data_IF_582816790540
#
_entry.id   IF_582816790540
#
_cell.length_a   1.000
_cell.length_b   1.000
_cell.length_c   1.000
_cell.angle_alpha   90.00
_cell.angle_beta   90.00
_cell.angle_gamma   90.00
#
_symmetry.space_group_name_H-M   'P 1'
#
loop_
_entity.id
_entity.type
_entity.pdbx_description
1 polymer ?
#
# COMPACT_ATOMS: atom_id res chain seq x y z
N UNK A 1 4.66 17.76 0.24
CA UNK A 1 3.86 18.05 1.23
C UNK A 1 4.62 17.87 2.45
N UNK A 2 4.73 19.05 3.28
CA UNK A 2 5.69 18.31 4.95
C UNK A 2 4.83 17.75 5.72
N UNK A 3 4.63 16.26 6.13
CA UNK A 3 4.43 15.56 7.04
C UNK A 3 4.69 16.71 8.69
N UNK A 4 3.22 17.03 9.05
CA UNK A 4 3.65 17.65 10.43
C UNK A 4 3.11 16.94 12.01
N UNK A 5 4.10 16.61 12.73
CA UNK A 5 3.74 16.17 13.73
C UNK A 5 5.45 16.14 14.30
N UNK A 6 5.39 16.03 15.63
CA UNK A 6 7.13 15.77 15.88
C UNK A 6 6.69 14.32 16.13
N UNK A 7 7.62 13.09 15.95
CA UNK A 7 8.25 11.78 16.63
C UNK A 7 7.33 10.85 15.92
N UNK A 8 7.00 10.47 14.70
CA UNK A 8 6.12 9.70 14.66
C UNK A 8 6.90 8.44 14.02
N UNK A 9 6.20 7.39 15.05
CA UNK A 9 7.02 6.01 14.36
C UNK A 9 5.46 5.41 13.24
N UNK A 10 6.53 5.07 12.27
CA UNK A 10 5.48 4.21 10.96
C UNK A 10 5.88 2.85 10.70
N UNK A 11 4.78 1.53 10.75
CA UNK A 11 5.43 0.30 10.17
C UNK A 11 4.73 0.00 9.20
N UNK A 12 5.50 -0.97 7.71
CA UNK A 12 5.36 -0.82 6.38
C UNK A 12 5.44 -2.57 6.51
N UNK A 13 4.49 -2.91 6.24
CA UNK A 13 4.33 -4.45 5.84
C UNK A 13 4.34 -4.23 4.31
N UNK A 14 5.14 -5.33 3.48
CA UNK A 14 5.73 -5.54 2.25
C UNK A 14 6.31 -4.16 1.50
N UNK A 15 7.24 -4.00 2.26
CA UNK A 15 8.15 -3.23 2.08
C UNK A 15 9.55 -3.48 0.56
N UNK A 16 9.29 -4.85 0.40
CA UNK A 16 10.51 -5.55 -0.71
C UNK A 16 9.25 -5.34 -2.10
N UNK A 17 8.24 -5.18 -2.04
CA UNK A 17 7.22 -5.08 -3.13
C UNK A 17 7.44 -3.63 -3.70
N UNK A 18 6.86 -3.70 -5.19
CA UNK A 18 6.86 -2.33 -6.38
C UNK A 18 6.89 -0.90 -5.46
N UNK A 19 5.35 -1.17 -4.64
CA UNK A 19 4.73 0.02 -4.31
C UNK A 19 5.57 0.07 -2.85
N UNK A 20 5.76 -0.55 -2.22
CA UNK A 20 6.32 -0.30 -1.06
C UNK A 20 7.62 -0.14 -0.43
N UNK A 21 8.87 -0.31 -1.35
CA UNK A 21 9.98 -0.02 -1.61
C UNK A 21 10.16 1.08 -2.01
N UNK A 22 8.80 2.50 -3.01
CA UNK A 22 8.84 3.73 -2.91
C UNK A 22 8.60 4.20 -1.76
N UNK A 23 7.57 3.61 -1.14
CA UNK A 23 7.27 4.20 -0.44
C UNK A 23 8.20 4.51 1.44
N UNK A 24 9.24 3.31 1.21
CA UNK A 24 10.23 2.83 2.60
C UNK A 24 11.23 4.56 1.82
N UNK A 25 11.49 4.46 0.63
CA UNK A 25 12.45 5.61 0.20
C UNK A 25 11.40 6.94 0.14
N UNK A 26 10.49 7.05 0.03
CA UNK A 26 9.75 8.49 0.23
C UNK A 26 9.51 9.30 1.16
N UNK A 27 9.45 8.02 3.04
CA UNK A 27 8.70 8.69 4.12
C UNK A 27 10.10 8.37 4.73
N UNK A 28 11.59 7.92 4.25
CA UNK A 28 12.36 8.13 5.33
C UNK A 28 13.03 9.25 5.21
N UNK A 29 12.93 10.64 4.35
CA UNK A 29 13.28 11.66 4.26
C UNK A 29 12.74 12.86 5.62
N UNK A 30 11.53 12.47 5.71
CA UNK A 30 10.45 13.10 6.40
C UNK A 30 11.04 13.05 7.87
N UNK A 31 11.84 14.37 8.47
CA UNK A 31 11.81 14.62 9.50
C UNK A 31 10.81 14.13 10.78
N UNK A 32 9.57 14.88 10.55
CA UNK A 32 8.60 14.42 11.44
C UNK A 32 8.75 12.75 11.56
N UNK A 33 9.13 12.00 10.76
CA UNK A 33 9.22 10.63 10.98
C UNK A 33 10.31 10.22 11.67
N UNK A 34 10.56 9.54 12.55
CA UNK A 34 11.62 9.43 13.81
C UNK A 34 11.80 7.56 13.82
N UNK A 35 11.23 6.89 13.09
CA UNK A 35 11.18 5.44 13.17
C UNK A 35 10.32 4.74 12.42
N UNK A 36 10.87 3.86 10.86
CA UNK A 36 10.49 3.59 9.96
C UNK A 36 10.49 2.08 10.28
N UNK A 37 9.54 0.90 11.00
CA UNK A 37 9.77 -0.12 11.13
C UNK A 37 9.18 -0.84 9.56
N UNK A 38 10.04 -1.80 8.95
CA UNK A 38 9.77 -1.96 7.69
C UNK A 38 9.03 -3.95 8.03
N UNK A 39 8.51 -4.45 8.18
CA UNK A 39 7.85 -5.66 8.61
C UNK A 39 7.58 -6.43 7.01
N UNK A 40 9.11 -7.49 6.74
CA UNK A 40 9.03 -8.19 6.03
C UNK A 40 9.77 -9.66 6.39
N UNK A 41 9.57 -9.99 4.97
CA UNK A 41 10.49 -11.54 5.07
C UNK A 41 12.00 -11.51 5.40
N UNK A 42 12.96 -10.22 4.71
CA UNK A 42 13.91 -10.24 4.30
C UNK A 42 14.02 -8.72 4.89
N UNK A 43 15.70 -8.89 4.75
CA UNK A 43 16.54 -7.61 5.20
C UNK A 43 16.05 -6.81 4.10
N UNK A 44 15.65 -5.52 4.48
CA UNK A 44 15.87 -3.96 3.22
C UNK A 44 16.90 -3.16 3.77
N UNK A 45 17.55 -3.08 3.25
CA UNK A 45 18.89 -1.76 2.99
C UNK A 45 18.61 -0.97 1.83
N UNK A 46 18.64 0.51 2.36
CA UNK A 46 18.39 1.85 1.59
C UNK A 46 19.53 2.56 1.90
N UNK A 47 20.39 2.73 0.91
CA UNK A 47 21.52 3.80 0.76
C UNK A 47 21.80 5.40 0.70
N UNK A 48 21.14 5.58 1.93
CA UNK A 48 20.65 7.29 2.30
C UNK A 48 21.31 7.45 3.67
N UNK A 49 21.62 8.58 4.28
CA UNK A 49 21.45 9.22 5.42
C UNK A 49 20.23 9.01 6.53
N UNK A 50 19.64 8.63 6.11
CA UNK A 50 18.43 8.71 7.06
C UNK A 50 18.32 7.46 7.58
N UNK A 51 18.79 6.30 6.62
CA UNK A 51 18.49 4.86 6.94
C UNK A 51 18.71 4.63 7.94
N UNK A 52 19.54 5.60 8.96
CA UNK A 52 19.35 4.94 10.79
C UNK A 52 17.64 4.84 11.11
N UNK A 53 16.99 5.60 10.70
CA UNK A 53 15.73 5.35 11.13
C UNK A 53 14.98 4.00 10.50
N UNK A 54 15.50 3.27 9.55
CA UNK A 54 14.66 2.24 9.79
C UNK A 54 15.13 0.46 10.02
N UNK A 55 14.01 0.64 10.89
CA UNK A 55 14.30 -1.05 12.02
C UNK A 55 13.91 -1.65 10.76
N UNK A 56 14.54 -2.90 10.78
CA UNK A 56 13.71 -4.47 10.08
C UNK A 56 13.17 -5.36 10.87
N UNK A 57 11.85 -5.30 10.86
CA UNK A 57 11.22 -6.46 11.50
C UNK A 57 10.85 -7.62 10.49
N UNK A 58 12.10 -9.06 10.53
CA UNK A 58 12.00 -9.73 10.07
C UNK A 58 11.16 -11.04 10.54
N UNK A 59 10.29 -11.32 9.23
CA UNK A 59 9.13 -11.81 10.44
C UNK A 59 8.51 -13.14 9.00
N UNK A 60 9.07 -14.50 9.04
CA UNK A 60 8.62 -15.00 7.68
C UNK A 60 6.73 -14.93 7.44
N UNK A 61 6.16 -14.66 8.31
CA UNK A 61 4.85 -15.04 9.04
C UNK A 61 4.04 -13.77 8.51
N UNK A 62 4.92 -12.34 8.83
CA UNK A 62 4.66 -11.58 9.04
C UNK A 62 3.48 -10.82 10.03
N UNK A 63 3.78 -11.82 11.48
CA UNK A 63 3.09 -11.39 12.57
C UNK A 63 4.34 -11.34 13.43
N UNK A 64 3.54 -10.32 14.36
CA UNK A 64 4.34 -9.68 15.67
C UNK A 64 3.73 -10.13 16.64
N UNK A 65 4.18 -10.92 17.34
CA UNK A 65 3.95 -11.84 18.47
C UNK A 65 4.21 -10.89 19.68
N UNK A 66 5.57 -10.22 20.10
CA UNK A 66 6.00 -9.38 21.38
C UNK A 66 6.54 -8.04 20.67
N UNK A 67 6.64 -7.19 20.78
CA UNK A 67 7.29 -5.85 21.29
C UNK A 67 7.66 -4.77 22.39
N UNK A 68 9.10 -4.33 21.54
CA UNK A 68 9.78 -4.32 22.66
C UNK A 68 9.70 -2.88 23.92
N UNK A 69 9.69 -2.90 25.12
CA UNK A 69 9.19 -2.19 25.46
C UNK A 69 9.91 -0.41 25.25
N UNK A 70 10.95 -0.68 25.11
CA UNK A 70 11.83 0.43 24.71
C UNK A 70 11.96 1.13 23.56
N UNK A 71 10.76 0.13 22.22
CA UNK A 71 10.83 0.69 20.66
C UNK A 71 9.40 1.58 20.81
N UNK A 72 9.70 2.77 20.14
CA UNK A 72 8.57 3.86 19.93
C UNK A 72 7.34 2.45 19.45
N UNK A 73 6.09 2.84 19.92
CA UNK A 73 4.94 2.40 18.92
C UNK A 73 4.24 2.45 17.85
N UNK A 74 4.24 2.53 16.53
CA UNK A 74 3.95 2.70 15.22
C UNK A 74 2.42 3.11 15.21
N UNK A 75 1.94 4.52 15.30
CA UNK A 75 0.62 4.74 15.04
C UNK A 75 0.33 4.86 13.76
N UNK A 76 0.57 5.01 12.90
CA UNK A 76 0.53 4.64 11.05
C UNK A 76 1.08 3.82 10.75
N UNK A 77 0.56 2.95 10.07
CA UNK A 77 0.41 1.63 9.48
C UNK A 77 0.31 1.43 7.76
N UNK A 78 1.42 0.95 6.90
CA UNK A 78 1.16 0.88 5.35
C UNK A 78 1.39 -0.35 5.34
N UNK A 79 -0.27 -1.19 3.98
CA UNK A 79 0.24 -2.14 3.92
C UNK A 79 0.13 -2.39 2.11
N UNK A 80 1.54 -2.29 1.86
CA UNK A 80 1.85 -3.23 0.30
C UNK A 80 2.43 -4.62 -0.27
N UNK A 81 1.07 -5.03 0.72
CA UNK A 81 1.08 -6.78 0.60
C UNK A 81 -0.01 -6.99 -0.88
N UNK A 82 0.03 -7.89 -1.57
CA UNK A 82 -0.32 -7.87 -2.76
C UNK A 82 0.58 -8.99 -3.76
N UNK A 83 0.30 -10.37 -3.98
CA UNK A 83 0.26 -11.24 -5.00
C UNK A 83 -0.80 -11.38 -6.21
N UNK A 84 0.03 -12.28 -7.10
CA UNK A 84 -0.96 -12.40 -8.46
C UNK A 84 -1.19 -14.15 -8.29
N UNK A 85 -2.37 -14.23 -9.16
CA UNK A 85 -2.92 -15.84 -9.15
C UNK A 85 -1.22 -16.66 -9.81
N UNK A 86 -1.05 -16.00 -10.69
CA UNK A 86 0.25 -16.35 -11.05
C UNK A 86 1.15 -16.81 -10.33
N UNK A 87 1.58 -16.21 -9.70
CA UNK A 87 3.17 -15.91 -8.47
C UNK A 87 1.98 -16.98 -7.35
N UNK A 88 1.02 -17.04 -6.76
CA UNK A 88 0.16 -17.61 -5.53
C UNK A 88 -0.13 -18.74 -6.01
N UNK A 89 -0.44 -19.54 -7.08
CA UNK A 89 -0.21 -20.89 -7.90
C UNK A 89 -1.72 -21.03 -7.99
N UNK A 90 -2.43 -20.83 -6.85
CA UNK A 90 -3.80 -21.30 -6.77
C UNK A 90 -4.70 -20.11 -6.64
N UNK A 91 -6.41 -20.20 -6.58
CA UNK A 91 -7.00 -19.09 -6.03
C UNK A 91 -6.75 -19.32 -4.65
N UNK A 92 -6.92 -20.43 -4.03
CA UNK A 92 -7.30 -20.34 -2.26
C UNK A 92 -5.56 -19.87 -2.13
N UNK A 93 -4.41 -20.14 -2.62
CA UNK A 93 -3.64 -19.30 -1.46
C UNK A 93 -3.47 -17.60 -1.82
N UNK A 94 -4.19 -17.52 -3.17
CA UNK A 94 -4.19 -15.80 -3.41
C UNK A 94 -5.21 -15.84 -2.29
N UNK A 95 -6.05 -15.99 -2.01
CA UNK A 95 -6.84 -15.72 -0.56
C UNK A 95 -6.78 -15.45 0.82
N UNK A 96 -5.22 -16.56 0.68
CA UNK A 96 -4.86 -16.36 1.90
C UNK A 96 -3.85 -15.27 2.05
N UNK A 97 -2.99 -14.65 0.48
CA UNK A 97 -1.94 -14.03 0.82
C UNK A 97 -3.23 -12.46 0.90
N UNK A 98 -4.04 -12.44 -0.37
CA UNK A 98 -4.32 -10.96 -0.42
C UNK A 98 -5.45 -10.89 0.34
N UNK A 99 -6.05 -12.08 1.54
CA UNK A 99 -6.99 -11.23 2.06
C UNK A 99 -6.34 -11.66 3.74
N UNK A 100 -6.62 -12.75 3.95
CA UNK A 100 -6.39 -13.32 5.40
C UNK A 100 -4.99 -12.78 5.45
N UNK A 101 -3.72 -13.06 5.32
CA UNK A 101 -2.33 -12.37 5.51
C UNK A 101 -2.86 -10.99 6.08
N UNK A 102 -3.47 -10.38 4.98
CA UNK A 102 -3.35 -8.74 5.20
C UNK A 102 -4.48 -8.39 6.07
N UNK A 103 -5.55 -9.15 6.81
CA UNK A 103 -6.15 -9.04 7.74
C UNK A 103 -5.52 -8.65 9.15
N UNK A 104 -4.63 -10.33 8.83
CA UNK A 104 -4.23 -10.32 9.81
C UNK A 104 -2.69 -9.21 10.56
N UNK A 105 -1.87 -9.13 9.47
CA UNK A 105 -1.24 -8.11 9.86
C UNK A 105 -1.58 -6.48 9.93
N UNK A 106 -3.10 -6.33 9.41
CA UNK A 106 -3.83 -4.75 10.04
C UNK A 106 -4.17 -4.97 11.72
N UNK A 107 -4.64 -5.95 11.85
CA UNK A 107 -4.90 -6.53 13.11
C UNK A 107 -3.78 -6.44 14.49
N UNK A 108 -2.37 -6.98 13.54
CA UNK A 108 -1.52 -6.73 14.36
C UNK A 108 -1.05 -5.38 14.66
N UNK A 109 -1.17 -4.67 13.20
CA UNK A 109 -1.05 -2.98 13.51
C UNK A 109 -1.77 -2.71 14.64
N UNK A 110 -3.07 -2.47 14.77
CA UNK A 110 -3.64 -2.20 15.20
C UNK A 110 -3.69 -2.36 17.05
N UNK A 111 -3.13 -4.14 17.00
CA UNK A 111 -2.51 -4.37 18.52
C UNK A 111 -1.57 -3.07 18.96
N UNK A 112 -0.61 -2.89 17.90
CA UNK A 112 0.35 -2.21 18.28
C UNK A 112 0.34 -0.83 18.99
N UNK A 113 -0.89 -0.22 18.66
CA UNK A 113 -1.29 1.05 18.44
C UNK A 113 -1.38 1.69 17.18
N UNK A 114 -1.40 1.15 16.03
CA UNK A 114 -1.55 1.89 14.74
C UNK A 114 -3.15 2.51 14.51
N UNK A 115 -3.41 3.46 14.47
CA UNK A 115 -4.80 4.54 14.14
C UNK A 115 -5.07 4.41 13.04
N UNK A 116 -4.24 4.91 12.36
CA UNK A 116 -4.17 5.26 10.90
C UNK A 116 -3.18 4.89 9.67
N UNK A 117 -3.48 3.77 8.99
CA UNK A 117 -3.51 3.15 8.17
C UNK A 117 -3.54 3.00 6.59
N UNK A 118 -2.75 2.63 5.97
CA UNK A 118 -3.55 3.46 4.11
C UNK A 118 -2.70 1.82 3.60
N UNK A 119 -3.57 0.77 2.86
CA UNK A 119 -3.71 -0.69 2.24
C UNK A 119 -3.71 -0.35 0.04
N UNK A 120 -2.87 -0.90 -0.11
CA UNK A 120 -3.04 -0.85 -1.29
C UNK A 120 -3.72 -2.59 -1.84
N UNK A 121 -5.14 -1.68 -2.84
CA UNK A 121 -5.97 -2.48 -3.22
C UNK A 121 -6.21 -2.88 -4.54
N UNK A 122 -7.16 -2.93 -5.42
CA UNK A 122 -7.24 -2.65 -6.77
C UNK A 122 -8.39 -2.29 -7.75
N UNK A 123 -8.14 -1.74 -8.46
CA UNK A 123 -9.55 -0.78 -9.21
C UNK A 123 -10.16 -1.91 -9.76
N UNK A 124 -11.94 -1.82 -8.90
CA UNK A 124 -13.06 -2.73 -9.36
C UNK A 124 -12.89 -4.40 -8.67
N UNK A 125 -12.33 -3.32 -7.16
CA UNK A 125 -12.00 -4.41 -5.52
C UNK A 125 -13.51 -4.25 -5.55
N UNK A 126 -14.12 -5.69 -5.71
CA UNK A 126 -15.89 -5.77 -5.06
C UNK A 126 -16.01 -7.30 -4.75
N UNK A 127 -16.81 -6.86 -3.68
CA UNK A 127 -16.35 -8.42 -2.32
C UNK A 127 -17.90 -9.76 -3.13
N UNK A 128 -18.27 -9.33 -4.09
CA UNK A 128 -19.78 -9.79 -5.09
C UNK A 128 -18.71 -10.19 -6.33
N UNK A 129 -17.95 -9.51 -6.37
CA UNK A 129 -17.06 -9.81 -7.70
C UNK A 129 -17.06 -11.54 -8.49
N UNK A 130 -17.36 -11.66 -9.76
CA UNK A 130 -17.28 -12.85 -10.67
C UNK A 130 -15.85 -13.07 -10.72
N UNK A 131 -15.25 -11.95 -10.53
CA UNK A 131 -13.96 -12.47 -11.05
C UNK A 131 -13.11 -12.53 -9.42
N UNK A 132 -12.75 -13.49 -9.25
CA UNK A 132 -11.52 -14.39 -8.43
C UNK A 132 -10.71 -13.10 -7.28
N UNK A 133 -9.68 -12.53 -7.96
CA UNK A 133 -8.87 -11.44 -7.91
C UNK A 133 -9.67 -10.56 -7.05
N UNK A 134 -10.75 -9.63 -7.76
CA UNK A 134 -11.54 -8.85 -7.70
C UNK A 134 -12.21 -8.88 -5.95
N UNK A 135 -12.83 -10.17 -6.25
CA UNK A 135 -13.26 -10.83 -4.94
C UNK A 135 -12.40 -10.88 -3.94
N UNK A 136 -11.50 -11.39 -3.91
CA UNK A 136 -10.35 -11.29 -2.54
C UNK A 136 -10.10 -9.39 -2.12
N UNK A 137 -9.95 -8.94 -3.33
CA UNK A 137 -9.33 -7.43 -3.06
C UNK A 137 -10.49 -6.76 -2.27
N UNK A 138 -11.96 -7.05 -2.68
CA UNK A 138 -13.17 -6.58 -2.27
C UNK A 138 -13.33 -6.93 -0.47
N UNK A 139 -13.14 -7.98 -0.70
CA UNK A 139 -13.53 -9.00 0.49
C UNK A 139 -12.30 -8.29 1.53
N UNK A 140 -11.13 -8.48 1.40
CA UNK A 140 -10.38 -7.81 2.01
C UNK A 140 -10.17 -6.37 2.84
N UNK A 141 -10.84 -5.22 1.47
CA UNK A 141 -11.15 -4.01 1.77
C UNK A 141 -12.44 -4.13 3.01
N UNK A 142 -13.35 -4.67 2.58
CA UNK A 142 -14.77 -4.89 3.62
C UNK A 142 -14.14 -5.40 4.78
N UNK A 143 -13.23 -6.71 5.23
CA UNK A 143 -12.67 -6.60 6.45
C UNK A 143 -12.18 -5.47 6.86
N UNK A 144 -11.22 -5.12 6.71
CA UNK A 144 -10.51 -3.82 7.17
C UNK A 144 -11.46 -2.64 7.64
N UNK A 145 -12.46 -2.43 6.32
CA UNK A 145 -13.37 -0.93 7.03
C UNK A 145 -14.00 -1.60 8.62
N UNK A 146 -14.45 -3.14 8.74
CA UNK A 146 -14.95 -3.38 9.80
C UNK A 146 -14.26 -3.29 11.18
N UNK A 147 -12.75 -3.37 10.81
CA UNK A 147 -11.79 -2.84 11.64
C UNK A 147 -11.50 -1.68 12.93
N UNK A 148 -12.39 -0.94 12.75
CA UNK A 148 -12.39 0.32 13.22
C UNK A 148 -11.13 1.00 13.62
N UNK A 149 -10.20 1.42 12.33
CA UNK A 149 -9.17 1.89 12.37
C UNK A 149 -9.75 3.65 12.89
N UNK A 150 -8.87 4.82 12.65
CA UNK A 150 -9.25 6.40 13.05
C UNK A 150 -9.68 6.75 11.67
N UNK A 151 -8.38 6.30 10.74
CA UNK A 151 -8.57 6.64 9.51
C UNK A 151 -7.86 4.99 8.88
N UNK A 152 -8.35 5.04 7.80
CA UNK A 152 -8.36 3.75 6.47
C UNK A 152 -8.13 4.53 5.10
N UNK A 153 -7.28 4.18 4.50
CA UNK A 153 -7.02 4.76 3.32
C UNK A 153 -6.93 3.50 2.56
N UNK A 154 -7.83 3.23 1.45
CA UNK A 154 -7.75 2.07 0.48
C UNK A 154 -6.95 3.21 -0.98
N UNK A 155 -6.21 2.28 -1.54
CA UNK A 155 -5.93 3.13 -2.38
C UNK A 155 -6.10 1.54 -3.96
N UNK A 156 -7.24 2.14 -4.81
CA UNK A 156 -7.58 1.43 -5.89
C UNK A 156 -6.73 2.22 -7.19
N UNK A 157 -5.36 1.53 -7.30
CA UNK A 157 -4.75 2.21 -8.36
C UNK A 157 -4.90 1.32 -9.39
N UNK A 158 -4.94 1.59 -11.00
CA UNK A 158 -4.84 0.83 -11.81
C UNK A 158 -3.82 -0.01 -12.21
N UNK A 159 -3.60 -0.27 -13.84
CA UNK A 159 -2.35 -1.12 -13.96
C UNK A 159 -1.15 -0.60 -13.23
N UNK A 160 -0.19 -1.38 -12.56
CA UNK A 160 1.29 -0.57 -12.29
C UNK A 160 2.15 -0.52 -13.39
N UNK A 161 2.55 1.08 -13.60
CA UNK A 161 4.13 1.63 -14.11
C UNK A 161 5.13 1.19 -13.47
N UNK A 162 5.94 -0.34 -13.36
CA UNK A 162 7.02 -0.22 -12.76
C UNK A 162 7.98 -1.10 -12.84
N UNK A 163 9.35 -1.29 -13.18
CA UNK A 163 9.98 -2.74 -13.57
C UNK A 163 10.14 -3.14 -12.54
N UNK A 164 9.23 -4.57 -12.83
CA UNK A 164 9.43 -5.73 -12.17
C UNK A 164 10.34 -6.66 -12.95
N UNK A 165 11.63 -7.05 -12.52
CA UNK A 165 12.23 -7.95 -12.62
C UNK A 165 11.29 -9.53 -13.32
N UNK A 166 10.39 -9.65 -13.10
CA UNK A 166 9.63 -10.44 -13.95
C UNK A 166 8.36 -9.41 -14.61
N UNK A 167 8.72 -9.40 -15.65
CA UNK A 167 8.05 -9.19 -17.14
C UNK A 167 6.48 -10.09 -16.76
N UNK A 168 5.67 -9.12 -16.66
CA UNK A 168 4.36 -9.43 -17.22
C UNK A 168 4.43 -9.24 -18.65
N UNK A 169 4.66 -10.39 -19.20
CA UNK A 169 4.96 -10.75 -20.76
C UNK A 169 3.42 -10.25 -21.29
N UNK A 170 2.47 -10.60 -20.63
CA UNK A 170 0.72 -10.14 -21.01
C UNK A 170 0.23 -8.85 -21.09
N UNK A 171 0.94 -8.15 -20.08
CA UNK A 171 0.64 -7.09 -20.03
C UNK A 171 1.72 -6.28 -21.15
N UNK A 172 2.53 -6.44 -21.47
CA UNK A 172 3.27 -5.54 -22.42
C UNK A 172 2.14 -5.25 -23.99
N UNK A 173 1.52 -6.42 -24.42
CA UNK A 173 0.74 -6.54 -25.02
C UNK A 173 -0.59 -5.49 -25.42
N UNK A 174 -0.79 -5.70 -24.18
CA UNK A 174 -2.09 -5.00 -23.97
C UNK A 174 -1.89 -3.10 -23.44
N UNK A 175 -1.00 -3.03 -22.84
CA UNK A 175 -0.26 -2.10 -22.74
C UNK A 175 -0.17 -1.03 -24.70
N UNK A 176 0.62 -2.16 -25.18
CA UNK A 176 0.98 -1.92 -26.61
C UNK A 176 -0.18 -1.05 -27.03
N UNK A 177 -1.17 -2.20 -27.61
CA UNK A 177 -2.15 -2.18 -27.68
C UNK A 177 -3.26 -1.12 -27.51
N UNK A 178 -3.58 -0.57 -25.91
CA UNK A 178 -3.98 0.85 -25.10
C UNK A 178 -3.31 1.80 -25.13
N UNK A 179 -2.04 1.85 -25.51
CA UNK A 179 -1.28 2.60 -25.74
C UNK A 179 -1.79 4.38 -26.42
N UNK A 180 -2.71 4.06 -28.26
CA UNK A 180 -3.19 4.62 -28.49
C UNK A 180 -4.34 5.09 -27.88
N UNK A 181 -5.36 4.28 -27.60
CA UNK A 181 -6.91 4.94 -27.12
C UNK A 181 -6.53 5.35 -25.13
N UNK A 182 -5.10 5.77 -24.58
CA UNK A 182 -5.18 6.12 -23.41
C UNK A 182 -5.59 7.85 -23.52
N UNK A 183 -4.82 8.75 -24.94
CA UNK A 183 -5.17 9.72 -24.82
C UNK A 183 -6.77 10.02 -25.01
N UNK A 184 -7.98 9.01 -25.35
CA UNK A 184 -9.43 8.99 -25.69
C UNK A 184 -10.11 8.96 -23.87
N UNK A 185 -9.22 8.32 -23.47
CA UNK A 185 -9.67 7.83 -21.51
C UNK A 185 -10.35 9.21 -20.99
N UNK A 186 -11.22 9.99 -21.37
CA UNK A 186 -11.50 10.82 -20.24
C UNK A 186 -12.38 10.46 -19.03
N UNK A 187 -12.10 11.09 -18.04
CA UNK A 187 -13.03 11.10 -16.91
C UNK A 187 -12.44 10.06 -16.33
N UNK A 188 -14.23 9.42 -15.69
CA UNK A 188 -13.63 7.69 -15.41
C UNK A 188 -12.70 6.70 -15.66
N UNK A 189 -13.02 6.78 -16.88
CA UNK A 189 -11.92 6.04 -17.41
C UNK A 189 -10.59 6.39 -17.77
N UNK A 190 -9.92 7.31 -17.27
CA UNK A 190 -8.59 7.43 -16.69
C UNK A 190 -8.26 6.67 -15.41
N UNK A 191 -9.02 6.31 -14.95
CA UNK A 191 -8.64 5.29 -13.77
C UNK A 191 -8.07 3.93 -14.51
N UNK A 192 -8.26 3.26 -15.32
CA UNK A 192 -7.88 2.52 -16.18
C UNK A 192 -6.27 2.06 -16.99
N UNK A 193 -5.50 3.80 -16.95
CA UNK A 193 -4.47 4.32 -17.47
C UNK A 193 -3.61 3.52 -16.50
N UNK A 194 -2.23 3.45 -16.51
CA UNK A 194 -1.26 2.91 -16.15
C UNK A 194 -0.84 4.21 -14.98
N UNK A 195 -0.74 3.86 -13.72
CA UNK A 195 0.00 4.89 -12.95
C UNK A 195 1.54 4.69 -12.55
N UNK A 196 2.23 5.54 -12.07
CA UNK A 196 3.52 5.06 -11.09
C UNK A 196 3.50 4.14 -9.96
N UNK A 197 4.23 3.52 -10.00
CA UNK A 197 4.54 2.64 -8.25
C UNK A 197 4.87 3.86 -7.04
N UNK A 198 5.70 4.87 -8.08
CA UNK A 198 6.12 6.19 -7.22
C UNK A 198 5.00 6.78 -6.73
N UNK A 199 3.67 7.19 -7.82
CA UNK A 199 2.79 7.92 -7.32
C UNK A 199 1.73 7.45 -6.26
N UNK A 200 1.78 5.95 -6.45
CA UNK A 200 0.79 5.35 -5.47
C UNK A 200 1.32 5.57 -4.20
N UNK A 201 2.50 5.51 -3.86
CA UNK A 201 3.43 5.49 -2.97
C UNK A 201 2.84 6.84 -2.27
N UNK A 202 3.50 7.59 -3.09
CA UNK A 202 2.54 9.38 -2.35
C UNK A 202 1.69 9.62 -2.06
N UNK A 203 0.63 8.98 -3.04
CA UNK A 203 -0.17 9.38 -2.60
C UNK A 203 -1.30 8.95 -1.21
N UNK A 204 -0.39 7.35 -1.01
CA UNK A 204 -0.86 6.81 0.00
C UNK A 204 -0.06 7.51 1.09
N UNK A 205 0.89 7.66 1.23
CA UNK A 205 1.98 8.74 2.44
C UNK A 205 1.32 10.02 2.91
N UNK A 206 0.78 11.11 1.47
CA UNK A 206 -0.52 12.29 1.68
C UNK A 206 -1.35 11.97 2.10
N UNK A 207 -1.99 10.62 1.66
CA UNK A 207 -3.34 11.07 2.58
C UNK A 207 -3.56 10.41 3.89
N UNK A 208 -2.66 9.84 4.22
CA UNK A 208 -3.03 9.52 5.70
C UNK A 208 -2.41 10.37 6.51
N UNK A 209 -1.19 11.71 6.54
CA UNK A 209 -0.99 12.47 7.31
C UNK A 209 -1.71 13.29 7.02
N UNK A 210 -2.73 13.98 5.70
CA UNK A 210 -3.43 14.52 5.92
C UNK A 210 -4.79 15.12 6.59
N UNK A 211 -5.48 15.67 6.79
CA UNK A 211 -6.50 15.71 8.05
C UNK A 211 -7.41 15.22 7.10
N UNK A 212 -8.13 14.64 7.61
CA UNK A 212 -9.41 13.96 7.29
C UNK A 212 -10.63 14.35 8.06
N UNK A 213 -12.28 14.41 8.00
CA UNK A 213 -13.24 14.32 8.14
C UNK A 213 -13.63 12.89 8.29
N UNK A 214 -13.35 11.99 7.70
CA UNK A 214 -14.06 10.78 7.13
C UNK A 214 -12.92 9.84 7.50
N UNK A 215 -13.58 8.49 8.10
CA UNK A 215 -12.82 7.42 8.68
C UNK A 215 -11.91 6.46 7.90
N UNK A 216 -12.99 6.09 6.53
CA UNK A 216 -12.57 5.43 5.54
C UNK A 216 -12.71 6.14 3.93
N UNK A 217 -11.64 6.13 3.31
CA UNK A 217 -11.49 6.64 2.42
C UNK A 217 -11.24 5.31 1.16
N UNK A 218 -11.32 5.73 0.03
CA UNK A 218 -10.93 4.87 -1.28
C UNK A 218 -10.86 5.95 -2.28
N UNK A 219 -9.62 5.55 -2.22
CA UNK A 219 -8.72 6.64 -3.56
C UNK A 219 -8.58 5.66 -4.68
N UNK A 220 -9.07 6.35 -5.82
CA UNK A 220 -8.83 5.63 -7.53
C UNK A 220 -7.42 6.62 -8.19
N UNK A 221 -7.10 5.95 -9.20
CA UNK A 221 -6.02 6.48 -9.68
C UNK A 221 -6.49 7.92 -10.06
N UNK A 222 -7.87 8.19 -10.59
CA UNK A 222 -7.52 10.00 -11.05
C UNK A 222 -7.91 10.61 -9.50
N UNK A 223 -8.03 9.74 -8.30
CA UNK A 223 -8.17 11.09 -7.33
C UNK A 223 -6.79 10.80 -6.65
N UNK A 224 -5.83 10.15 -6.77
CA UNK A 224 -4.64 9.74 -6.44
C UNK A 224 -3.73 11.05 -6.75
N UNK A 225 -3.88 10.79 -8.35
CA UNK A 225 -3.75 12.01 -9.25
C UNK A 225 -3.82 13.77 -9.17
N UNK A 226 -4.87 13.85 -8.51
CA UNK A 226 -5.48 14.81 -7.98
C UNK A 226 -5.60 15.59 -6.67
N UNK A 227 -4.95 14.39 -5.88
CA UNK A 227 -4.64 14.70 -4.91
C UNK A 227 -2.83 14.83 -4.49
N UNK A 228 -1.83 14.39 -5.65
CA UNK A 228 -1.19 14.70 -5.33
C UNK A 228 -0.23 15.72 -6.24
N UNK A 229 -1.37 16.63 -7.50
CA UNK A 229 -1.10 17.97 -8.01
C UNK A 229 -1.43 18.76 -7.16
N UNK A 230 -2.06 18.87 -5.94
CA UNK A 230 -2.46 20.07 -4.70
C UNK A 230 -1.20 20.26 -4.34
N UNK A 231 -0.20 19.20 -4.09
CA UNK A 231 1.29 19.41 -3.75
C UNK A 231 2.02 19.49 -4.30
N UNK A 232 2.08 19.69 -5.96
CA UNK A 232 3.30 19.71 -7.10
C UNK A 232 3.18 21.70 -6.99
#
# INVERSE_FOLDING_TARGET
MTIRGENTAVIVAGGTGLVGSQLIEQILPHEAISTLYALTRRQITVNIPQAIKLVNLIEPDLLISDWPDERARPTVGFICLGTTKKQAGSQEQLRQIDVELVCQVAQTMKLLGVTRVAVVSSLGADAQSRFHYLKCKGQMERALMNMGFEQLVIVRPGPLKGQRHASRSDEKWLQRLMRPFIPLMCGKLRNYTPIDDKEVALAMLYRVFAPHPQKVEILHKNEMVKLLEQYR
#
